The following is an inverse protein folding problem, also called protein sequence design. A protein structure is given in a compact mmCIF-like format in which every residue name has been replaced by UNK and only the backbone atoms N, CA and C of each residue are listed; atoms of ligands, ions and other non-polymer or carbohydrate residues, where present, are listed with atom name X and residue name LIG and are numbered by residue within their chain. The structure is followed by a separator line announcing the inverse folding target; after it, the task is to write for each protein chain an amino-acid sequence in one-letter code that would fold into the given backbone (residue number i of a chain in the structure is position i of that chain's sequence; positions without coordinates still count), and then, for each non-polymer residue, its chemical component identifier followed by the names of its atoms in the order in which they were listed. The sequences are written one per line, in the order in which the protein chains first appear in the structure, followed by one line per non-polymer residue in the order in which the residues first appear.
data_IF_127819369723
#
_entry.id   IF_127819369723
#
_cell.length_a   1.000
_cell.length_b   1.000
_cell.length_c   1.000
_cell.angle_alpha   90.00
_cell.angle_beta   90.00
_cell.angle_gamma   90.00
#
_symmetry.space_group_name_H-M   'P 1'
#
loop_
_entity.id
_entity.type
_entity.pdbx_description
1 polymer ?
#
# COMPACT_ATOMS: atom_id res chain seq x y z
N UNK A 1 3.96 -25.12 9.43
CA UNK A 1 3.12 -23.91 9.89
C UNK A 1 1.84 -23.33 9.26
N UNK A 2 0.88 -22.82 9.96
CA UNK A 2 -0.59 -22.45 9.37
C UNK A 2 0.19 -21.24 8.91
N UNK A 3 -0.56 -21.22 7.75
CA UNK A 3 -0.71 -19.61 7.42
C UNK A 3 -1.53 -18.57 8.22
N UNK A 4 -1.27 -17.18 8.31
CA UNK A 4 -2.45 -16.86 8.80
C UNK A 4 -3.35 -16.45 7.59
N UNK A 5 -4.80 -15.86 8.25
CA UNK A 5 -5.83 -15.77 6.90
C UNK A 5 -6.29 -14.21 7.42
N UNK A 6 -6.51 -13.66 6.31
CA UNK A 6 -7.15 -12.04 6.16
C UNK A 6 -8.43 -12.32 5.75
N UNK A 7 -9.49 -11.96 6.43
CA UNK A 7 -11.00 -11.73 6.46
C UNK A 7 -10.93 -10.03 5.28
N UNK A 8 -11.33 -10.51 4.22
CA UNK A 8 -11.91 -9.29 3.46
C UNK A 8 -13.47 -8.75 3.39
N UNK A 9 -13.79 -7.43 4.33
CA UNK A 9 -15.26 -6.95 4.16
C UNK A 9 -15.33 -5.94 3.50
N UNK A 10 -16.11 -6.69 2.67
CA UNK A 10 -15.98 -5.17 1.23
C UNK A 10 -17.77 -4.97 0.72
N UNK A 11 -18.18 -4.13 0.40
CA UNK A 11 -19.46 -3.53 0.13
C UNK A 11 -20.07 -1.98 0.13
N UNK A 12 -20.76 -1.36 -0.49
CA UNK A 12 -21.40 -0.38 -1.19
C UNK A 12 -21.05 0.80 0.08
N UNK A 13 -20.87 1.95 0.13
CA UNK A 13 -21.14 2.96 1.12
C UNK A 13 -22.33 2.66 1.96
N UNK A 14 -22.74 2.88 2.96
CA UNK A 14 -23.63 2.52 4.04
C UNK A 14 -23.93 1.30 4.43
N UNK A 15 -23.68 0.18 3.40
CA UNK A 15 -24.07 -0.98 3.39
C UNK A 15 -23.64 -1.92 4.60
N UNK A 16 -23.23 -1.69 6.53
CA UNK A 16 -22.54 -1.79 7.31
C UNK A 16 -21.55 -2.81 7.45
N UNK A 17 -20.55 -2.03 6.62
CA UNK A 17 -19.38 -3.50 6.32
C UNK A 17 -18.31 -3.14 7.69
N UNK A 18 -18.58 -1.70 7.80
CA UNK A 18 -17.54 -0.78 9.12
C UNK A 18 -18.21 -1.96 10.37
N UNK A 19 -19.48 -1.76 10.62
CA UNK A 19 -19.88 -2.34 11.37
C UNK A 19 -19.88 -4.46 11.76
N UNK A 20 -19.94 -4.40 10.40
CA UNK A 20 -19.59 -5.86 10.59
C UNK A 20 -18.19 -6.54 10.85
N UNK A 21 -17.08 -5.57 10.53
CA UNK A 21 -15.99 -6.04 10.96
C UNK A 21 -15.50 -5.93 12.16
N UNK A 22 -16.28 -5.01 13.16
CA UNK A 22 -15.92 -4.24 14.39
C UNK A 22 -16.64 -5.82 15.38
N UNK A 23 -17.84 -6.25 14.75
CA UNK A 23 -18.63 -7.52 15.01
C UNK A 23 -17.89 -8.65 15.05
N UNK A 24 -16.88 -8.17 14.30
CA UNK A 24 -16.16 -9.94 13.92
C UNK A 24 -15.27 -10.01 14.62
N UNK A 25 -14.06 -8.79 14.88
CA UNK A 25 -13.20 -8.45 15.77
C UNK A 25 -13.12 -8.76 17.34
N UNK A 26 -14.39 -8.78 17.52
CA UNK A 26 -15.10 -9.21 19.08
C UNK A 26 -14.81 -10.65 18.92
N UNK A 27 -15.41 -11.33 18.24
CA UNK A 27 -15.87 -12.87 18.47
C UNK A 27 -14.84 -13.61 17.54
N UNK A 28 -13.51 -13.39 16.78
CA UNK A 28 -13.01 -13.84 15.95
C UNK A 28 -10.95 -13.33 17.00
N UNK A 29 -11.13 -12.29 17.66
CA UNK A 29 -10.05 -12.05 18.25
C UNK A 29 -8.66 -11.39 17.66
N UNK A 30 -9.16 -10.48 16.33
CA UNK A 30 -8.47 -10.35 15.46
C UNK A 30 -8.48 -8.91 15.16
N UNK A 31 -7.39 -8.03 14.28
CA UNK A 31 -7.40 -6.79 14.64
C UNK A 31 -8.60 -6.45 13.75
N UNK A 32 -9.36 -5.51 13.41
CA UNK A 32 -9.56 -4.61 12.07
C UNK A 32 -8.70 -3.38 11.55
N UNK A 33 -8.55 -3.91 9.96
CA UNK A 33 -8.21 -2.57 9.08
C UNK A 33 -9.20 -2.09 8.42
N UNK A 34 -8.90 -0.84 9.27
CA UNK A 34 -10.68 -0.51 8.56
C UNK A 34 -10.06 1.07 7.34
N UNK A 35 -10.67 0.95 6.07
CA UNK A 35 -10.17 2.07 5.19
C UNK A 35 -10.46 3.35 5.39
N UNK A 36 -11.66 3.55 5.99
CA UNK A 36 -12.29 4.95 6.68
C UNK A 36 -11.61 5.35 7.55
N UNK A 37 -11.04 4.08 8.34
CA UNK A 37 -10.69 5.00 10.07
C UNK A 37 -9.70 5.59 10.01
N UNK A 38 -8.71 4.55 8.54
CA UNK A 38 -7.44 5.02 8.33
C UNK A 38 -6.93 6.31 8.03
N UNK A 39 -8.29 6.66 7.24
CA UNK A 39 -8.72 8.51 6.92
C UNK A 39 -8.51 9.36 7.66
N UNK A 40 -9.68 8.94 8.82
CA UNK A 40 -9.49 9.60 9.96
C UNK A 40 -9.28 9.75 11.21
N UNK A 41 -8.15 9.88 11.43
CA UNK A 41 -7.27 9.64 12.39
C UNK A 41 -6.20 8.98 12.30
N UNK A 42 -5.69 7.85 11.63
CA UNK A 42 -4.58 6.69 12.17
C UNK A 42 -3.24 6.92 11.20
N UNK A 43 -3.56 7.74 10.05
CA UNK A 43 -2.50 8.20 9.02
C UNK A 43 -1.59 9.09 9.39
N UNK A 44 -0.22 8.84 10.09
CA UNK A 44 0.14 10.12 10.79
C UNK A 44 1.15 10.50 9.66
N UNK A 45 2.01 9.57 8.88
CA UNK A 45 2.70 10.09 7.89
C UNK A 45 2.43 9.16 6.09
N UNK A 46 3.09 10.41 5.54
CA UNK A 46 3.18 9.06 3.80
C UNK A 46 4.48 9.05 3.52
N UNK A 47 4.95 8.54 3.23
CA UNK A 47 6.25 7.51 2.89
C UNK A 47 6.03 7.07 1.22
N UNK A 48 6.36 8.14 0.34
CA UNK A 48 6.60 8.35 -1.26
C UNK A 48 8.00 7.61 -1.74
N UNK A 49 7.29 6.12 -1.99
CA UNK A 49 9.03 5.86 -3.16
C UNK A 49 8.97 6.63 -4.36
N UNK A 50 10.14 6.83 -4.56
CA UNK A 50 10.19 7.42 -6.07
C UNK A 50 11.65 6.70 -6.52
N UNK A 51 11.90 6.55 -8.39
CA UNK A 51 12.77 5.99 -9.04
C UNK A 51 12.62 6.22 -10.43
N UNK A 52 13.28 6.17 -11.41
CA UNK A 52 12.63 6.10 -12.72
C UNK A 52 11.83 5.58 -13.04
N UNK A 53 10.35 6.15 -13.70
CA UNK A 53 9.50 5.08 -14.01
C UNK A 53 9.88 4.12 -14.84
N UNK A 54 10.51 4.17 -15.67
CA UNK A 54 10.83 2.91 -16.63
C UNK A 54 11.77 1.71 -15.57
N UNK A 55 12.49 2.37 -14.90
CA UNK A 55 13.58 0.91 -13.94
C UNK A 55 12.10 0.56 -12.69
N UNK A 56 11.26 1.52 -12.48
CA UNK A 56 9.89 0.50 -11.59
C UNK A 56 9.06 -0.55 -12.85
N UNK A 57 8.97 -0.10 -13.95
CA UNK A 57 8.40 -0.91 -14.70
C UNK A 57 9.50 -2.05 -15.05
N UNK A 58 10.01 -2.01 -15.17
CA UNK A 58 11.49 -3.28 -16.00
C UNK A 58 11.08 -3.94 -14.22
N UNK A 59 11.04 -3.54 -12.84
CA UNK A 59 11.42 -4.22 -11.61
C UNK A 59 9.78 -4.96 -11.31
N UNK A 60 8.76 -4.47 -12.10
CA UNK A 60 7.67 -5.27 -11.84
C UNK A 60 7.27 -6.39 -12.86
N UNK A 61 7.45 -6.18 -13.84
CA UNK A 61 7.66 -7.09 -14.99
C UNK A 61 8.86 -8.02 -14.79
N UNK A 62 9.87 -8.21 -14.18
CA UNK A 62 11.00 -9.45 -14.01
C UNK A 62 10.32 -9.76 -12.28
N UNK A 63 9.86 -8.99 -11.70
CA UNK A 63 9.30 -9.70 -10.59
C UNK A 63 7.66 -10.47 -10.73
N UNK A 64 7.00 -10.44 -11.93
CA UNK A 64 5.57 -10.63 -12.75
C UNK A 64 6.36 -12.55 -13.11
N UNK A 65 7.07 -12.38 -13.49
CA UNK A 65 7.74 -13.11 -13.99
C UNK A 65 8.72 -14.66 -13.19
N UNK A 66 8.70 -13.86 -12.16
CA UNK A 66 9.64 -14.46 -11.06
C UNK A 66 8.79 -15.39 -10.40
N UNK A 67 7.49 -14.61 -10.15
CA UNK A 67 6.49 -15.62 -9.04
C UNK A 67 5.24 -15.68 -9.37
N UNK A 68 4.87 -16.77 -9.99
CA UNK A 68 3.37 -16.90 -11.03
C UNK A 68 2.51 -17.15 -10.09
N UNK A 69 2.34 -17.35 -8.44
CA UNK A 69 1.35 -17.62 -7.19
C UNK A 69 0.45 -15.71 -7.56
N UNK A 70 1.34 -14.70 -7.49
CA UNK A 70 0.87 -13.30 -8.17
C UNK A 70 0.29 -12.85 -8.94
N UNK A 71 -0.15 -13.48 -10.26
CA UNK A 71 -1.56 -13.33 -11.06
C UNK A 71 -2.42 -13.39 -10.17
N UNK A 72 -2.70 -14.85 -9.07
CA UNK A 72 -4.10 -14.99 -9.38
C UNK A 72 -4.53 -13.87 -7.85
N UNK A 73 -4.04 -13.25 -7.60
CA UNK A 73 -4.47 -12.03 -6.35
C UNK A 73 -4.65 -10.85 -6.85
N UNK A 74 -3.87 -10.68 -7.74
CA UNK A 74 -3.45 -8.97 -8.39
C UNK A 74 -4.00 -8.83 -9.63
N UNK A 75 -5.18 -9.83 -10.29
CA UNK A 75 -5.69 -9.02 -11.39
C UNK A 75 -4.98 -8.59 -13.08
N UNK A 76 -4.41 -8.29 -12.46
CA UNK A 76 -2.88 -7.39 -13.03
C UNK A 76 -2.90 -8.14 -14.52
N UNK A 77 -3.57 -7.07 -15.36
CA UNK A 77 -3.32 -7.36 -16.94
C UNK A 77 -1.83 -6.87 -17.45
N UNK A 78 -1.36 -6.41 -16.53
CA UNK A 78 -0.01 -6.07 -16.95
C UNK A 78 1.07 -7.35 -17.02
N UNK A 79 0.99 -8.45 -16.08
CA UNK A 79 1.74 -9.74 -16.54
C UNK A 79 1.48 -10.39 -17.40
N UNK A 80 -0.15 -10.45 -17.83
CA UNK A 80 -0.34 -11.13 -19.36
C UNK A 80 0.27 -10.19 -20.87
N UNK A 81 -0.10 -8.96 -20.63
CA UNK A 81 0.09 -7.65 -21.45
C UNK A 81 1.54 -8.04 -22.14
N UNK A 82 2.06 -8.43 -20.94
CA UNK A 82 3.79 -8.31 -21.17
C UNK A 82 4.24 -10.07 -21.22
N UNK A 83 4.01 -10.62 -21.65
CA UNK A 83 4.20 -12.38 -21.73
C UNK A 83 3.40 -12.28 -23.36
N UNK A 84 2.18 -11.17 -24.09
CA UNK A 84 1.92 -11.03 -24.68
C UNK A 84 2.56 -10.08 -26.07
N UNK A 85 3.44 -9.33 -25.65
CA UNK A 85 4.74 -8.61 -26.02
C UNK A 85 3.39 -6.82 -26.31
N UNK A 86 2.63 -7.14 -25.69
CA UNK A 86 1.80 -5.55 -25.03
C UNK A 86 2.57 -4.25 -24.33
N UNK A 87 3.04 -3.69 -25.52
CA UNK A 87 4.08 -2.40 -24.48
C UNK A 87 3.06 -1.65 -23.10
N UNK A 88 3.42 -1.99 -21.97
CA UNK A 88 2.57 -0.88 -20.79
C UNK A 88 3.26 0.54 -21.08
N UNK A 89 2.18 1.13 -21.50
CA UNK A 89 2.37 2.69 -21.18
C UNK A 89 2.68 2.64 -19.51
N UNK A 90 3.75 3.30 -19.81
CA UNK A 90 4.22 3.99 -18.26
C UNK A 90 3.22 5.42 -17.73
N UNK A 91 2.46 4.76 -16.89
CA UNK A 91 1.35 5.70 -16.34
C UNK A 91 1.87 6.91 -15.32
N UNK A 92 1.38 8.11 -14.88
CA UNK A 92 1.89 8.61 -14.29
C UNK A 92 1.36 8.06 -12.78
N UNK A 93 2.34 8.25 -11.67
CA UNK A 93 1.70 7.91 -10.32
C UNK A 93 1.55 9.60 -9.29
N UNK A 94 0.40 9.35 -8.71
CA UNK A 94 -0.15 10.24 -8.02
C UNK A 94 -0.21 9.98 -6.77
N UNK A 95 0.91 10.51 -6.03
CA UNK A 95 0.45 9.81 -4.39
C UNK A 95 -1.04 10.45 -3.61
N UNK A 96 -1.13 10.11 -2.66
CA UNK A 96 -2.63 10.55 -1.54
C UNK A 96 -2.42 12.01 -1.57
N UNK A 97 -3.25 12.43 -1.59
CA UNK A 97 -3.73 14.06 -1.13
C UNK A 97 -4.47 13.86 -0.22
N UNK A 98 -3.24 13.82 0.96
CA UNK A 98 -3.77 14.45 2.45
C UNK A 98 -2.97 15.41 3.23
N UNK A 99 -2.83 15.89 3.71
CA UNK A 99 -2.90 17.19 4.26
C UNK A 99 -1.85 16.27 5.81
N UNK A 100 -0.43 15.67 5.17
CA UNK A 100 0.12 14.78 6.52
C UNK A 100 1.72 14.89 6.30
N UNK A 101 2.54 15.17 6.84
CA UNK A 101 4.05 15.40 6.73
C UNK A 101 4.54 14.16 5.71
N UNK A 102 4.90 14.58 4.88
CA UNK A 102 5.01 13.31 3.23
C UNK A 102 6.89 13.52 3.39
N UNK A 103 7.79 11.94 3.27
CA UNK A 103 8.84 12.06 3.13
C UNK A 103 9.08 10.99 1.67
N UNK A 104 9.67 11.76 0.58
CA UNK A 104 9.98 11.03 -0.46
C UNK A 104 11.27 10.32 -0.20
N UNK A 105 10.84 8.64 -0.72
CA UNK A 105 12.60 8.15 -0.83
C UNK A 105 12.85 7.38 -2.17
N UNK A 106 14.24 8.14 -2.04
CA UNK A 106 14.33 7.42 -3.62
C UNK A 106 15.15 6.05 -3.32
N UNK A 107 14.61 4.86 -4.58
CA UNK A 107 14.97 3.69 -4.29
C UNK A 107 15.54 2.92 -5.26
N UNK A 108 16.05 4.03 -6.31
CA UNK A 108 17.24 3.60 -7.15
C UNK A 108 18.40 2.54 -7.24
N UNK A 109 18.99 2.95 -6.36
CA UNK A 109 20.03 2.40 -5.44
C UNK A 109 20.09 2.56 -4.10
N UNK A 110 19.47 1.44 -3.36
CA UNK A 110 19.42 1.22 -1.66
C UNK A 110 18.24 2.51 -1.55
N UNK A 111 18.29 3.09 0.14
CA UNK A 111 17.39 3.91 0.09
C UNK A 111 18.33 5.35 0.47
N UNK A 112 17.59 6.53 -0.28
CA UNK A 112 18.08 7.70 0.06
C UNK A 112 16.49 8.59 0.53
N UNK A 113 16.71 8.99 1.57
CA UNK A 113 17.65 9.03 2.50
C UNK A 113 17.47 7.41 3.25
N UNK A 114 18.79 7.21 4.06
CA UNK A 114 19.16 6.07 4.82
C UNK A 114 17.56 5.51 5.93
N UNK A 115 17.35 4.40 5.85
CA UNK A 115 16.86 3.19 6.47
C UNK A 115 16.63 4.30 7.99
N UNK A 116 17.61 4.82 8.74
CA UNK A 116 17.49 5.12 9.90
C UNK A 116 16.70 6.42 9.98
N UNK A 117 17.36 7.21 8.70
CA UNK A 117 16.43 8.51 8.64
C UNK A 117 14.89 8.40 8.56
N UNK A 118 14.53 7.20 7.38
CA UNK A 118 13.14 6.86 7.46
C UNK A 118 12.45 6.41 8.72
N UNK A 119 12.98 5.58 9.33
CA UNK A 119 12.35 5.41 10.82
C UNK A 119 12.15 6.74 11.52
N UNK A 120 13.14 7.29 11.78
CA UNK A 120 13.05 8.99 12.26
C UNK A 120 12.16 9.65 11.79
N UNK A 121 11.84 9.59 10.64
CA UNK A 121 10.22 10.51 10.31
C UNK A 121 9.33 9.49 10.43
N UNK A 122 9.30 8.28 10.11
CA UNK A 122 7.84 7.64 10.96
C UNK A 122 7.54 7.68 12.24
N UNK A 123 8.78 7.57 12.90
CA UNK A 123 8.52 7.40 14.89
C UNK A 123 8.43 8.88 15.23
N UNK A 124 8.55 10.27 14.65
CA UNK A 124 8.29 11.31 15.18
C UNK A 124 6.99 11.71 16.11
N UNK A 125 7.33 12.04 16.92
CA UNK A 125 6.21 12.55 18.09
C UNK A 125 5.32 13.25 17.01
N UNK A 126 3.82 12.40 17.58
CA UNK A 126 2.95 13.63 17.36
C UNK A 126 2.96 15.49 18.20
N UNK A 127 3.10 15.67 16.85
CA UNK A 127 2.93 17.34 17.52
C UNK A 127 1.15 17.49 17.68
N UNK A 128 0.42 17.20 18.72
CA UNK A 128 -0.70 17.32 19.08
C UNK A 128 -0.86 19.15 18.71
N UNK A 129 -1.89 19.10 17.42
CA UNK A 129 -2.05 20.59 16.88
C UNK A 129 -3.77 20.64 17.89
N UNK A 130 -3.08 21.40 19.07
CA UNK A 130 -4.24 21.79 20.15
C UNK A 130 -5.30 22.25 19.22
N UNK A 131 -6.31 21.74 18.93
CA UNK A 131 -7.92 22.17 19.58
C UNK A 131 -8.44 21.87 20.43
#
# INVERSE_FOLDING_TARGET
MTKPFVVVVTGRPGSGKTTLAHKLVGQIHCTALCRDEFKEGYVNSIVVCTVDPYLAKARFIERGLANFTRERFHGDKATLSSKEGIELLVGKYYPPEMDLPTLTVDTTDGYSPTLEQIIAFVMRPKTLIGK
#
